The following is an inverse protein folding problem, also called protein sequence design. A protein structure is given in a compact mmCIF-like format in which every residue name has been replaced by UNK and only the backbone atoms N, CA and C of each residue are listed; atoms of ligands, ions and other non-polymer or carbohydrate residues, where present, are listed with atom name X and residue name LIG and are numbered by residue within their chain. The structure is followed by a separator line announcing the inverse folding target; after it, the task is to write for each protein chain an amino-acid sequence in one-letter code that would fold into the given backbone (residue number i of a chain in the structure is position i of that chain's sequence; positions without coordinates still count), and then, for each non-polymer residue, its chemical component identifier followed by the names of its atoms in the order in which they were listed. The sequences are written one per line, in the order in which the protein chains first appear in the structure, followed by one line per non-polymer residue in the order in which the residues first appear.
data_IF_792930452623
#
_entry.id   IF_792930452623
#
_cell.length_a   1.000
_cell.length_b   1.000
_cell.length_c   1.000
_cell.angle_alpha   90.00
_cell.angle_beta   90.00
_cell.angle_gamma   90.00
#
_symmetry.space_group_name_H-M   'P 1'
#
loop_
_entity.id
_entity.type
_entity.pdbx_description
1 polymer ?
#
# COMPACT_ATOMS: atom_id res chain seq x y z
N UNK A 1 10.51 -12.19 -2.58
CA UNK A 1 9.45 -12.65 -2.21
C UNK A 1 8.51 -11.92 -1.74
N UNK A 2 7.14 -11.99 -1.97
CA UNK A 2 6.02 -11.65 -1.66
C UNK A 2 5.62 -11.41 -0.34
N UNK A 3 4.99 -9.75 0.04
CA UNK A 3 4.81 -9.89 1.72
C UNK A 3 3.31 -10.06 1.04
N UNK A 4 2.56 -10.24 2.58
CA UNK A 4 1.01 -10.63 2.76
C UNK A 4 0.76 -9.72 3.74
N UNK A 5 -0.13 -8.58 3.95
CA UNK A 5 -0.54 -8.36 5.14
C UNK A 5 -2.78 -8.42 4.96
N UNK A 6 -3.30 -8.06 5.57
CA UNK A 6 -4.31 -8.65 5.95
C UNK A 6 -5.29 -7.06 5.78
N UNK A 7 -5.99 -6.66 5.69
CA UNK A 7 -6.78 -5.36 5.82
C UNK A 7 -7.42 -5.27 6.87
N UNK A 8 -7.47 -4.69 7.71
CA UNK A 8 -8.19 -4.69 9.09
C UNK A 8 -8.93 -3.37 9.70
N UNK A 9 -8.79 -2.14 8.45
CA UNK A 9 -10.07 -1.17 8.53
C UNK A 9 -9.16 -0.02 7.71
N UNK A 10 -10.14 0.61 6.83
CA UNK A 10 -9.94 1.79 5.62
C UNK A 10 -11.03 2.82 6.48
N UNK A 11 -10.01 3.69 5.44
CA UNK A 11 -10.32 4.97 5.58
C UNK A 11 -10.01 6.12 4.66
N UNK A 12 -10.97 6.38 3.66
CA UNK A 12 -10.88 6.91 2.56
C UNK A 12 -9.90 6.18 1.83
N UNK A 13 -9.23 6.80 1.06
CA UNK A 13 -7.86 6.49 0.42
C UNK A 13 -6.71 5.48 1.18
N UNK A 14 -7.03 5.45 2.63
CA UNK A 14 -5.92 4.86 3.60
C UNK A 14 -6.30 3.82 4.02
N UNK A 15 -5.74 2.83 4.00
CA UNK A 15 -5.92 1.23 4.42
C UNK A 15 -5.18 1.09 5.69
N UNK A 16 -5.35 0.34 6.48
CA UNK A 16 -4.18 -0.53 7.41
C UNK A 16 -4.40 -1.86 7.81
N UNK A 17 -3.11 -2.13 8.02
CA UNK A 17 -3.17 -3.56 7.99
C UNK A 17 -2.71 -4.20 9.03
N UNK A 18 -3.09 -5.47 9.34
CA UNK A 18 -2.46 -6.03 10.24
C UNK A 18 -1.77 -7.28 10.43
N UNK A 19 -0.51 -7.74 10.60
CA UNK A 19 0.21 -8.67 10.26
C UNK A 19 1.59 -8.38 10.38
N UNK A 20 3.05 -8.26 10.65
CA UNK A 20 4.29 -7.71 10.84
C UNK A 20 4.50 -8.87 9.38
N UNK A 21 4.33 -8.15 8.06
CA UNK A 21 4.84 -9.05 7.00
C UNK A 21 6.39 -8.23 6.29
N UNK A 22 7.02 -7.39 7.17
CA UNK A 22 8.10 -6.91 6.92
C UNK A 22 8.11 -5.74 5.69
N UNK A 23 6.88 -5.47 6.07
CA UNK A 23 6.72 -3.85 4.90
C UNK A 23 7.57 -2.67 5.22
N UNK A 24 8.02 -1.96 4.43
CA UNK A 24 8.90 -0.93 4.44
C UNK A 24 7.99 0.27 3.95
N UNK A 25 8.35 1.46 5.13
CA UNK A 25 8.28 2.99 4.13
C UNK A 25 8.36 3.09 2.92
N UNK A 26 7.33 3.76 2.18
CA UNK A 26 7.11 3.54 0.68
C UNK A 26 7.46 2.55 -0.04
N UNK A 27 7.32 1.21 0.40
CA UNK A 27 7.16 0.35 -0.95
C UNK A 27 5.99 0.36 -1.52
N UNK A 28 5.87 -0.04 -2.25
CA UNK A 28 5.12 0.02 -3.17
C UNK A 28 4.01 -1.45 -3.06
N UNK A 29 2.61 -1.56 -2.91
CA UNK A 29 1.79 -2.70 -2.70
C UNK A 29 0.74 -2.67 -3.60
N UNK A 30 0.01 -3.74 -3.42
CA UNK A 30 -0.56 -4.14 -4.96
C UNK A 30 -2.06 -4.06 -3.75
N UNK A 31 -3.31 -3.83 -3.50
CA UNK A 31 -4.31 -3.63 -2.38
C UNK A 31 -5.33 -4.67 -2.91
N UNK A 32 -5.50 -5.67 -2.07
CA UNK A 32 -7.13 -5.87 -2.70
C UNK A 32 -6.78 -6.65 -3.61
N UNK A 33 -8.38 -7.79 -4.53
CA UNK A 33 -8.21 -8.38 -5.44
C UNK A 33 -7.95 -7.67 -6.77
N UNK A 34 -8.39 -6.50 -6.88
CA UNK A 34 -8.00 -5.63 -8.11
C UNK A 34 -6.67 -5.20 -8.03
N UNK A 35 -5.81 -5.39 -7.12
CA UNK A 35 -4.31 -4.74 -7.27
C UNK A 35 -4.25 -3.50 -7.49
N UNK A 36 -5.16 -2.93 -6.09
CA UNK A 36 -5.06 -1.60 -6.27
C UNK A 36 -3.79 -0.73 -6.20
N UNK A 37 -3.10 -0.08 -6.67
CA UNK A 37 -1.27 0.26 -6.63
C UNK A 37 -1.75 1.16 -5.30
N UNK A 38 -0.93 1.15 -4.28
CA UNK A 38 -0.90 1.70 -3.18
C UNK A 38 0.64 1.53 -2.56
N UNK A 39 0.95 2.67 -1.44
CA UNK A 39 2.70 2.94 -0.82
C UNK A 39 2.30 2.99 0.50
N UNK A 40 3.57 2.24 1.33
CA UNK A 40 3.17 2.14 2.38
C UNK A 40 3.82 3.84 3.11
N UNK A 41 2.92 3.94 4.17
CA UNK A 41 2.89 5.54 4.04
C UNK A 41 3.21 5.56 5.81
N UNK A 42 3.24 4.43 6.33
CA UNK A 42 3.64 4.36 7.69
C UNK A 42 3.47 3.12 8.36
N UNK A 43 4.30 3.24 9.71
CA UNK A 43 4.55 1.64 10.21
C UNK A 43 4.12 1.91 11.79
N UNK A 44 2.92 2.26 11.74
CA UNK A 44 2.93 2.61 13.08
C UNK A 44 2.41 1.29 14.58
N UNK A 45 3.17 0.83 15.19
CA UNK A 45 3.31 -0.28 16.13
C UNK A 45 3.83 -1.39 15.25
N UNK A 46 4.38 -1.11 14.32
CA UNK A 46 4.72 -2.33 13.33
C UNK A 46 3.61 -2.79 12.34
N UNK A 47 2.47 -1.96 12.38
CA UNK A 47 1.52 -2.13 11.58
C UNK A 47 1.36 -1.25 10.27
N UNK A 48 1.37 -1.80 8.93
CA UNK A 48 1.55 -1.13 7.83
C UNK A 48 0.57 -0.49 7.77
N UNK A 49 0.65 1.24 7.47
CA UNK A 49 -1.13 2.04 7.05
C UNK A 49 -0.07 2.20 5.82
N UNK A 50 -1.20 2.08 4.49
CA UNK A 50 -0.62 2.01 2.68
C UNK A 50 -2.03 3.07 2.68
N UNK A 51 -1.35 4.35 1.71
CA UNK A 51 -2.41 5.19 0.97
C UNK A 51 -2.44 4.20 -0.71
N UNK A 52 -4.00 4.37 -1.04
CA UNK A 52 -4.07 3.73 -2.05
C UNK A 52 -4.29 4.76 -2.90
N UNK A 53 -3.62 4.86 -4.32
CA UNK A 53 -4.18 5.61 -4.91
C UNK A 53 -5.46 5.76 -6.31
N UNK A 54 -5.87 4.74 -6.18
CA UNK A 54 -7.15 4.45 -6.92
C UNK A 54 -8.46 4.31 -6.09
N UNK A 55 -9.39 4.19 -6.62
CA UNK A 55 -10.31 4.42 -5.78
C UNK A 55 -10.60 3.18 -5.32
N UNK A 56 -10.91 3.37 -3.57
CA UNK A 56 -11.28 2.33 -2.68
C UNK A 56 -12.49 1.49 -2.30
N UNK A 57 -13.61 2.38 -3.04
CA UNK A 57 -14.92 2.07 -3.12
C UNK A 57 -14.80 0.49 -3.12
N UNK A 58 -14.35 -0.54 -3.68
CA UNK A 58 -14.82 -1.77 -3.92
C UNK A 58 -14.00 -3.06 -2.52
N UNK A 59 -13.37 -2.05 -1.88
CA UNK A 59 -12.47 -2.67 -0.83
C UNK A 59 -13.00 -2.84 0.21
N UNK A 60 -12.86 -4.22 1.00
CA UNK A 60 -13.24 -4.64 2.54
C UNK A 60 -12.13 -4.99 3.73
N UNK A 61 -12.61 -5.15 4.34
CA UNK A 61 -11.32 -6.00 5.22
C UNK A 61 -11.71 -7.25 4.80
N UNK A 62 -10.30 -7.61 5.15
CA UNK A 62 -9.91 -9.46 5.05
C UNK A 62 -9.42 -9.41 3.89
N UNK A 63 -9.59 -8.66 2.97
CA UNK A 63 -8.76 -8.34 1.50
C UNK A 63 -7.06 -8.56 1.96
N UNK A 64 -6.69 -8.84 1.26
CA UNK A 64 -5.04 -9.37 1.11
C UNK A 64 -4.37 -7.82 0.37
N UNK A 65 -2.81 -7.48 0.90
CA UNK A 65 -2.42 -6.53 -0.31
C UNK A 65 -1.12 -7.35 0.10
N UNK A 66 -0.47 -7.25 -1.28
CA UNK A 66 0.66 -7.41 -1.62
C UNK A 66 2.00 -6.25 -1.85
N UNK A 67 3.17 -6.95 -1.10
CA UNK A 67 4.07 -5.89 -1.24
C UNK A 67 4.88 -6.47 -2.13
N UNK A 68 5.27 -5.60 -2.44
CA UNK A 68 7.01 -6.15 -4.20
C UNK A 68 8.43 -5.94 -3.49
N UNK A 69 8.02 -5.57 -2.35
CA UNK A 69 9.86 -5.85 -1.79
C UNK A 69 10.28 -4.41 -2.19
N UNK A 70 9.73 -3.49 -2.95
CA UNK A 70 10.68 -2.63 -3.57
C UNK A 70 10.01 -0.79 -3.33
N UNK A 71 10.51 0.09 -3.32
CA UNK A 71 10.20 1.59 -3.14
C UNK A 71 9.52 1.48 -4.08
N UNK A 72 8.52 2.68 -4.78
CA UNK A 72 7.85 3.57 -5.58
C UNK A 72 9.06 3.87 -6.58
N UNK A 73 9.30 3.02 -7.80
CA UNK A 73 10.31 3.98 -8.02
C UNK A 73 10.38 4.71 -9.35
N UNK A 74 9.17 5.27 -9.35
CA UNK A 74 8.57 6.18 -10.43
C UNK A 74 9.84 6.71 -10.27
N UNK A 75 10.25 7.20 -12.01
CA UNK A 75 11.56 7.73 -12.00
C UNK A 75 10.74 9.27 -11.47
N UNK A 76 11.19 9.67 -10.37
CA UNK A 76 10.61 10.90 -9.80
C UNK A 76 11.12 12.48 -10.95
N UNK A 77 12.26 12.32 -11.53
CA UNK A 77 12.40 13.03 -12.21
C UNK A 77 11.38 13.60 -13.49
N UNK A 78 10.14 12.52 -13.84
CA UNK A 78 9.48 12.64 -14.52
C UNK A 78 8.65 13.81 -14.28
N UNK A 79 8.12 13.35 -13.04
CA UNK A 79 7.17 14.62 -12.80
C UNK A 79 7.65 15.77 -12.89
N UNK A 80 8.74 16.73 -12.44
CA UNK A 80 8.83 17.93 -12.43
C UNK A 80 9.45 18.30 -14.21
N UNK A 81 9.45 17.18 -14.55
CA UNK A 81 9.66 17.75 -16.67
C UNK A 81 7.88 18.35 -16.62
N UNK A 82 7.12 18.59 -15.73
CA UNK A 82 5.76 19.22 -16.44
C UNK A 82 5.71 20.45 -15.35
N UNK A 83 6.43 20.69 -15.10
CA UNK A 83 6.81 21.91 -14.44
C UNK A 83 7.33 23.07 -15.16
#
# INVERSE_FOLDING_TARGET
MSKTGIIYGINGPVVYLKGDSGFKISEMVYVGKENLVGQVIGLKKGLPTVQVFEETTGLRPGETVTGTGDAISVPVSYTHLFT
#
